data_IF_457231852280
#
_entry.id   IF_457231852280
#
_cell.length_a   1.000
_cell.length_b   1.000
_cell.length_c   1.000
_cell.angle_alpha   90.00
_cell.angle_beta   90.00
_cell.angle_gamma   90.00
#
_symmetry.space_group_name_H-M   'P 1'
#
loop_
_entity.id
_entity.type
_entity.pdbx_description
1 polymer ?
#
# COMPACT_ATOMS: atom_id res chain seq x y z
N UNK A 1 -36.74 -22.83 57.24
CA UNK A 1 -37.33 -23.23 55.92
C UNK A 1 -36.84 -23.28 54.53
N UNK A 2 -36.54 -23.73 53.86
CA UNK A 2 -36.97 -23.79 52.58
C UNK A 2 -35.76 -22.08 51.55
N UNK A 3 -34.52 -22.77 50.78
CA UNK A 3 -34.36 -23.22 49.75
C UNK A 3 -34.33 -22.35 48.41
N UNK A 4 -32.85 -21.79 48.45
CA UNK A 4 -32.51 -22.34 46.87
C UNK A 4 -33.06 -22.31 45.54
N UNK A 5 -32.82 -20.92 45.00
CA UNK A 5 -32.60 -21.09 43.77
C UNK A 5 -31.38 -20.36 43.74
N UNK A 6 -30.02 -20.38 43.09
CA UNK A 6 -29.52 -20.39 41.66
C UNK A 6 -28.55 -19.45 41.73
N UNK A 7 -27.33 -19.51 41.64
CA UNK A 7 -26.39 -20.43 40.69
C UNK A 7 -25.67 -19.43 39.77
N UNK A 8 -24.48 -19.27 39.95
CA UNK A 8 -24.04 -19.60 38.68
C UNK A 8 -23.84 -18.88 37.23
N UNK A 9 -23.08 -18.14 36.57
CA UNK A 9 -21.39 -18.13 36.80
C UNK A 9 -20.78 -16.88 36.35
N UNK A 10 -19.84 -16.13 36.37
CA UNK A 10 -18.59 -16.12 36.33
C UNK A 10 -18.00 -16.50 35.27
N UNK A 11 -16.78 -16.40 33.94
CA UNK A 11 -15.69 -15.88 34.53
C UNK A 11 -15.88 -14.09 33.32
N UNK A 12 -15.37 -13.25 33.42
CA UNK A 12 -13.71 -12.74 34.24
C UNK A 12 -13.53 -11.00 34.28
N UNK A 13 -13.36 -10.48 35.29
CA UNK A 13 -12.91 -8.72 34.94
C UNK A 13 -11.09 -8.71 34.98
N UNK A 14 -11.08 -7.70 34.27
CA UNK A 14 -9.73 -6.62 34.43
C UNK A 14 -9.01 -6.79 35.17
N UNK A 15 -7.57 -7.12 34.89
CA UNK A 15 -6.62 -6.42 35.02
C UNK A 15 -5.43 -6.62 36.28
N UNK A 16 -4.44 -7.32 36.09
CA UNK A 16 -3.35 -6.89 36.87
C UNK A 16 -2.06 -7.08 36.24
N UNK A 17 -1.01 -6.74 35.90
CA UNK A 17 0.57 -6.70 35.69
C UNK A 17 1.02 -7.66 36.19
N UNK A 18 2.53 -7.83 35.16
CA UNK A 18 3.68 -7.00 36.39
C UNK A 18 4.41 -6.15 35.52
N UNK A 19 5.36 -4.88 35.95
CA UNK A 19 6.38 -4.44 35.37
C UNK A 19 7.24 -4.27 34.83
N UNK A 20 7.90 -3.74 34.11
CA UNK A 20 9.62 -3.28 33.65
C UNK A 20 9.41 -2.30 32.64
N UNK A 21 9.89 -1.04 32.87
CA UNK A 21 10.94 -0.93 33.22
C UNK A 21 11.69 0.51 32.22
N UNK A 22 11.80 1.78 32.53
CA UNK A 22 12.00 2.44 31.63
C UNK A 22 13.27 2.78 31.51
N UNK A 23 13.44 2.81 30.11
CA UNK A 23 14.63 3.45 28.93
C UNK A 23 14.19 3.89 27.59
N UNK A 24 14.64 4.92 27.41
CA UNK A 24 14.54 5.82 26.26
C UNK A 24 15.15 5.66 25.46
N UNK A 25 14.77 5.22 24.10
CA UNK A 25 16.32 4.53 23.07
C UNK A 25 15.96 4.13 21.77
N UNK A 26 15.42 5.23 20.94
CA UNK A 26 15.80 5.00 19.56
C UNK A 26 14.74 3.58 18.93
N UNK A 27 13.82 3.74 18.42
CA UNK A 27 12.70 2.62 17.47
C UNK A 27 12.53 3.14 16.13
N UNK A 28 13.28 3.76 15.28
CA UNK A 28 13.42 3.52 14.16
C UNK A 28 13.57 2.56 13.19
N UNK A 29 13.16 1.51 12.84
CA UNK A 29 13.43 1.09 11.34
C UNK A 29 12.76 -0.84 11.36
N UNK A 30 11.63 -0.45 10.24
CA UNK A 30 11.67 -2.23 9.27
C UNK A 30 10.16 -2.88 10.14
N UNK A 31 9.09 -2.01 8.76
CA UNK A 31 7.98 -2.62 9.21
C UNK A 31 8.14 -3.84 7.51
N UNK A 32 8.51 -5.17 8.68
CA UNK A 32 8.62 -6.37 7.43
C UNK A 32 8.63 -7.29 7.95
N UNK A 33 7.27 -8.36 8.06
CA UNK A 33 7.15 -9.53 8.88
C UNK A 33 8.40 -10.67 8.28
N UNK A 34 8.31 -11.62 9.00
CA UNK A 34 9.56 -12.77 8.76
C UNK A 34 9.14 -14.19 7.82
N UNK A 35 9.66 -14.33 6.82
CA UNK A 35 9.29 -15.73 6.63
C UNK A 35 8.60 -15.50 5.25
N UNK A 36 8.84 -14.90 3.98
CA UNK A 36 8.38 -14.99 2.53
C UNK A 36 9.52 -15.60 2.11
N UNK A 37 9.37 -16.35 0.71
CA UNK A 37 10.64 -16.72 -0.23
C UNK A 37 10.68 -15.50 -1.21
N UNK A 38 9.65 -14.65 -0.77
CA UNK A 38 9.78 -13.23 -1.81
C UNK A 38 10.89 -12.70 -1.38
N UNK A 39 11.66 -12.88 -0.18
CA UNK A 39 12.81 -11.91 -0.44
C UNK A 39 14.02 -12.73 -0.95
N UNK A 40 13.90 -13.79 -1.09
CA UNK A 40 15.36 -14.26 -2.47
C UNK A 40 14.92 -13.97 -3.88
N UNK A 41 13.85 -13.77 -4.46
CA UNK A 41 13.02 -13.59 -5.49
C UNK A 41 13.44 -11.71 -5.62
N UNK A 42 13.60 -11.03 -4.43
CA UNK A 42 13.76 -9.76 -4.54
C UNK A 42 14.87 -9.34 -4.66
N UNK A 43 15.95 -10.31 -3.78
CA UNK A 43 17.25 -9.97 -3.92
C UNK A 43 18.26 -10.42 -4.90
N UNK A 44 17.36 -11.70 -5.98
CA UNK A 44 17.59 -11.89 -6.93
C UNK A 44 17.62 -10.82 -7.99
N UNK A 45 16.52 -10.06 -8.27
CA UNK A 45 15.67 -9.00 -9.32
C UNK A 45 16.46 -7.81 -9.37
N UNK A 46 17.00 -7.62 -7.94
CA UNK A 46 17.70 -6.15 -7.93
C UNK A 46 18.91 -6.14 -7.61
N UNK A 47 19.79 -7.32 -8.22
CA UNK A 47 21.12 -7.47 -8.51
C UNK A 47 22.07 -6.65 -8.99
N UNK A 48 21.20 -5.75 -9.69
CA UNK A 48 22.18 -4.86 -10.70
C UNK A 48 22.87 -3.50 -10.64
N UNK A 49 22.24 -3.26 -9.17
CA UNK A 49 22.27 -2.02 -8.32
C UNK A 49 23.77 -1.78 -8.01
N UNK A 50 24.86 -2.18 -8.54
CA UNK A 50 26.51 -2.00 -8.53
C UNK A 50 27.14 -2.13 -9.62
N UNK A 51 26.25 -1.65 -10.79
CA UNK A 51 27.32 -1.13 -11.89
C UNK A 51 27.31 0.49 -11.92
N UNK A 52 28.87 1.07 -12.19
CA UNK A 52 28.56 2.81 -12.51
C UNK A 52 27.97 2.57 -13.70
N UNK A 53 27.35 3.92 -13.89
CA UNK A 53 26.65 3.87 -15.09
C UNK A 53 26.99 5.16 -15.87
N UNK A 54 27.36 5.37 -16.91
CA UNK A 54 27.59 5.97 -17.79
C UNK A 54 26.50 6.19 -18.95
N UNK A 55 25.74 7.86 -19.25
CA UNK A 55 25.48 8.30 -20.41
C UNK A 55 23.90 7.23 -20.91
N UNK A 56 23.76 6.00 -20.47
CA UNK A 56 22.48 5.36 -21.32
C UNK A 56 21.83 4.93 -20.15
N UNK A 57 21.15 5.59 -18.99
CA UNK A 57 20.15 5.37 -18.29
C UNK A 57 19.15 4.95 -18.18
N UNK A 58 18.46 5.11 -19.28
CA UNK A 58 17.16 4.52 -19.95
C UNK A 58 16.80 3.58 -20.34
N UNK A 59 17.71 2.43 -20.45
CA UNK A 59 18.32 1.00 -20.57
C UNK A 59 17.56 0.15 -19.00
N UNK A 60 18.46 0.67 -17.88
CA UNK A 60 18.39 0.58 -16.84
C UNK A 60 17.00 0.99 -15.53
N UNK A 61 16.64 2.11 -16.27
CA UNK A 61 15.09 2.49 -15.93
C UNK A 61 14.32 1.62 -16.36
N UNK A 62 13.90 0.65 -17.54
CA UNK A 62 13.29 -0.10 -18.73
C UNK A 62 13.44 -1.05 -18.15
N UNK A 63 14.45 -1.39 -17.42
CA UNK A 63 14.63 -3.19 -16.88
C UNK A 63 14.22 -3.25 -15.31
N UNK A 64 14.46 -1.93 -14.80
CA UNK A 64 13.78 -1.81 -13.19
C UNK A 64 12.41 -1.89 -13.34
N UNK A 65 11.66 -0.86 -14.48
CA UNK A 65 10.45 -0.55 -14.42
C UNK A 65 9.55 -1.87 -14.69
N UNK A 66 10.01 -2.49 -15.60
CA UNK A 66 9.74 -3.99 -16.42
C UNK A 66 9.46 -5.12 -15.03
N UNK A 67 11.03 -5.15 -14.35
CA UNK A 67 11.10 -5.96 -12.68
C UNK A 67 9.71 -5.88 -11.65
N UNK A 68 10.02 -4.70 -11.79
CA UNK A 68 8.56 -3.95 -10.85
C UNK A 68 7.36 -4.09 -10.92
N UNK A 69 6.68 -4.09 -12.61
CA UNK A 69 5.79 -4.81 -12.94
C UNK A 69 5.34 -6.61 -12.84
N UNK A 70 6.60 -7.20 -13.39
CA UNK A 70 6.24 -8.00 -12.75
C UNK A 70 6.44 -8.59 -12.03
N UNK A 71 7.16 -8.28 -10.81
CA UNK A 71 7.16 -8.62 -9.08
C UNK A 71 5.51 -8.30 -8.86
N UNK A 72 4.68 -6.87 -9.23
CA UNK A 72 3.55 -6.68 -8.51
C UNK A 72 2.61 -7.40 -9.85
N UNK A 73 2.83 -8.37 -11.27
CA UNK A 73 1.81 -9.29 -11.57
C UNK A 73 1.76 -10.62 -10.59
N UNK A 74 3.65 -11.14 -10.16
CA UNK A 74 3.28 -12.13 -9.54
C UNK A 74 2.53 -12.15 -7.94
N UNK A 75 2.48 -11.13 -7.11
CA UNK A 75 1.78 -10.92 -5.82
C UNK A 75 0.08 -10.65 -6.12
N UNK A 76 -0.06 -10.47 -7.19
CA UNK A 76 -1.50 -10.18 -7.61
C UNK A 76 -2.53 -11.86 -7.94
N UNK A 77 -1.21 -12.19 -8.69
CA UNK A 77 -1.39 -13.97 -9.00
C UNK A 77 -1.23 -14.94 -7.78
N UNK A 78 -0.68 -15.01 -6.69
CA UNK A 78 0.01 -15.46 -5.66
C UNK A 78 -1.17 -15.15 -4.38
N UNK A 79 -2.12 -13.65 -4.35
CA UNK A 79 -2.54 -13.08 -3.74
C UNK A 79 -2.24 -12.23 -2.32
N UNK A 80 -0.94 -12.04 -2.68
CA UNK A 80 -0.16 -11.05 -2.09
C UNK A 80 -0.56 -9.70 -1.67
N UNK A 81 -1.58 -9.24 -1.45
CA UNK A 81 -2.40 -8.11 -1.32
C UNK A 81 -1.52 -6.97 -0.55
N UNK A 82 -1.10 -7.48 0.88
CA UNK A 82 -0.15 -6.94 2.03
C UNK A 82 1.09 -6.22 1.35
N UNK A 83 1.66 -7.11 0.55
CA UNK A 83 3.17 -7.04 -0.30
C UNK A 83 2.67 -5.83 -1.42
N UNK A 84 1.97 -6.42 -1.98
CA UNK A 84 1.55 -5.62 -3.22
C UNK A 84 1.55 -3.93 -2.90
N UNK A 85 0.46 -3.92 -1.92
CA UNK A 85 0.62 -2.61 -1.26
C UNK A 85 2.06 -1.92 -0.85
N UNK A 86 2.76 -3.07 -0.11
CA UNK A 86 4.50 -2.70 0.31
C UNK A 86 5.04 -2.21 -0.91
N UNK A 87 4.64 -2.96 -1.70
CA UNK A 87 5.64 -2.59 -3.17
C UNK A 87 5.16 -1.28 -3.65
N UNK A 88 4.26 -0.64 -3.52
CA UNK A 88 3.68 0.62 -4.24
C UNK A 88 4.42 1.85 -3.01
N UNK A 89 4.46 0.94 -2.25
CA UNK A 89 5.11 2.78 -1.20
C UNK A 89 6.40 2.53 -1.56
N UNK A 90 7.70 1.12 -1.11
CA UNK A 90 9.06 0.95 -1.76
C UNK A 90 9.47 1.49 -3.15
N UNK A 91 8.63 1.45 -4.17
CA UNK A 91 9.02 1.93 -5.33
C UNK A 91 9.23 3.14 -5.10
N UNK A 92 8.21 4.26 -4.30
CA UNK A 92 8.34 5.92 -4.92
C UNK A 92 9.91 6.36 -4.48
N UNK A 93 10.90 6.26 -4.00
CA UNK A 93 11.97 7.08 -3.98
C UNK A 93 12.65 6.66 -5.56
N UNK A 94 12.01 5.46 -6.45
CA UNK A 94 12.33 5.21 -7.88
C UNK A 94 11.87 5.76 -8.53
N UNK A 95 10.40 6.22 -8.25
CA UNK A 95 9.31 7.34 -8.89
C UNK A 95 9.77 8.63 -9.26
N UNK A 96 10.32 9.14 -7.88
CA UNK A 96 11.11 10.19 -7.89
C UNK A 96 12.49 10.25 -9.21
N UNK A 97 12.75 9.22 -9.24
CA UNK A 97 14.27 9.56 -10.60
C UNK A 97 13.79 9.22 -11.98
N UNK A 98 12.73 9.10 -11.89
CA UNK A 98 12.17 9.01 -13.42
C UNK A 98 11.30 10.04 -13.96
N UNK A 99 10.97 10.21 -14.86
CA UNK A 99 9.92 11.28 -15.63
C UNK A 99 8.39 10.70 -15.30
N UNK A 100 7.77 12.10 -14.59
CA UNK A 100 6.67 12.21 -14.55
C UNK A 100 5.48 10.95 -15.03
N UNK A 101 5.67 10.66 -16.46
CA UNK A 101 4.52 10.06 -17.10
C UNK A 101 5.14 8.87 -17.15
N UNK A 102 6.20 7.92 -16.98
CA UNK A 102 6.95 6.92 -16.79
C UNK A 102 6.48 6.29 -15.44
N UNK A 103 6.38 7.54 -14.01
CA UNK A 103 6.06 6.70 -12.85
C UNK A 103 4.72 7.03 -12.83
N UNK A 104 4.01 7.92 -13.34
CA UNK A 104 2.36 7.57 -13.72
C UNK A 104 1.97 6.44 -13.88
N UNK A 105 2.26 6.12 -15.10
CA UNK A 105 2.11 4.85 -15.74
C UNK A 105 2.55 3.44 -14.70
N UNK A 106 3.46 3.78 -13.98
CA UNK A 106 3.95 2.48 -13.13
C UNK A 106 3.09 2.60 -12.03
N UNK A 107 2.66 3.75 -10.87
CA UNK A 107 1.89 3.83 -10.07
C UNK A 107 0.52 3.17 -10.39
N UNK A 108 -0.01 3.54 -11.81
CA UNK A 108 -1.28 3.23 -11.83
C UNK A 108 -1.55 1.52 -12.33
N UNK A 109 -0.50 1.36 -12.74
CA UNK A 109 -0.38 -0.51 -13.25
C UNK A 109 -0.23 -1.17 -11.78
N UNK A 110 0.55 -0.69 -11.27
CA UNK A 110 0.65 -1.25 -9.60
C UNK A 110 -0.65 -1.17 -8.88
N UNK A 111 -1.42 -0.51 -8.65
CA UNK A 111 -2.91 -0.21 -8.47
C UNK A 111 -4.18 -0.80 -9.16
N UNK A 112 -3.98 -0.59 -10.42
CA UNK A 112 -4.83 -1.25 -10.92
C UNK A 112 -4.82 -3.20 -10.86
N UNK A 113 -3.94 -3.72 -10.96
CA UNK A 113 -3.00 -4.92 -10.25
C UNK A 113 -3.62 -5.22 -8.98
N UNK A 114 -3.57 -4.49 -8.06
CA UNK A 114 -4.15 -4.37 -6.61
C UNK A 114 -5.64 -4.50 -6.85
N UNK A 115 -6.36 -3.74 -7.33
CA UNK A 115 -8.07 -3.31 -7.57
C UNK A 115 -8.49 -4.45 -8.00
N UNK A 116 -7.36 -5.13 -9.26
CA UNK A 116 -8.58 -6.03 -9.58
C UNK A 116 -8.32 -7.65 -9.21
N UNK A 117 -7.65 -7.71 -7.76
CA UNK A 117 -7.55 -8.75 -6.96
C UNK A 117 -8.95 -9.27 -6.64
N UNK A 118 -9.52 -10.57 -6.76
CA UNK A 118 -10.63 -11.31 -6.37
C UNK A 118 -10.77 -11.04 -4.43
N UNK A 119 -9.40 -10.80 -4.16
CA UNK A 119 -9.36 -10.57 -2.50
C UNK A 119 -10.10 -9.74 -2.02
N UNK A 120 -11.13 -9.70 -1.20
CA UNK A 120 -11.95 -7.99 -0.58
C UNK A 120 -10.85 -7.93 0.83
N UNK A 121 -9.70 -7.71 0.24
CA UNK A 121 -9.03 -7.08 1.64
C UNK A 121 -9.57 -5.71 2.55
N UNK A 122 -10.74 -4.82 1.75
CA UNK A 122 -10.73 -3.62 2.47
C UNK A 122 -9.96 -2.28 2.65
N UNK A 123 -8.86 -2.61 1.95
CA UNK A 123 -7.38 -1.90 1.69
C UNK A 123 -7.46 -1.41 0.55
N UNK A 124 -8.89 -1.45 -0.34
CA UNK A 124 -8.50 -0.76 -1.69
C UNK A 124 -8.56 0.59 -1.79
N UNK A 125 -9.41 1.16 -0.67
CA UNK A 125 -9.87 2.71 -0.50
C UNK A 125 -8.58 3.35 0.36
N UNK A 126 -7.98 2.84 1.24
CA UNK A 126 -7.08 3.31 2.06
C UNK A 126 -5.38 3.61 0.68
N UNK A 127 -5.44 2.62 0.09
CA UNK A 127 -4.24 2.45 -0.84
C UNK A 127 -4.25 3.47 -1.62
N UNK A 128 -5.35 3.61 -2.49
CA UNK A 128 -6.34 4.79 -3.43
C UNK A 128 -5.94 5.82 -2.57
N UNK A 129 -6.47 6.23 -1.61
CA UNK A 129 -6.12 7.76 -0.46
C UNK A 129 -4.33 8.02 -0.70
N UNK A 130 -3.65 6.80 0.29
CA UNK A 130 -2.19 7.23 0.21
C UNK A 130 -1.63 7.57 -1.30
N UNK A 131 -1.99 6.92 -2.34
CA UNK A 131 -1.33 7.49 -3.42
C UNK A 131 -1.69 8.65 -3.96
N UNK A 132 -3.21 9.18 -3.44
CA UNK A 132 -3.53 10.20 -3.81
C UNK A 132 -2.48 11.47 -3.41
N UNK A 133 -2.56 11.02 -1.95
CA UNK A 133 -1.55 12.53 -0.94
C UNK A 133 -0.36 12.22 -1.50
N UNK A 134 0.17 10.82 -1.70
CA UNK A 134 1.49 11.06 -2.34
C UNK A 134 1.47 11.88 -3.60
N UNK A 135 0.60 11.66 -4.20
CA UNK A 135 0.43 12.66 -5.39
C UNK A 135 0.80 13.58 -5.88
N UNK A 136 -0.28 14.36 -4.18
CA UNK A 136 -0.09 15.62 -3.93
C UNK A 136 0.87 16.07 -3.15
N UNK A 137 1.99 15.48 -2.93
CA UNK A 137 3.26 16.05 -2.29
C UNK A 137 3.98 16.05 -2.98
N UNK A 138 4.01 15.16 -3.84
CA UNK A 138 5.31 15.42 -5.19
C UNK A 138 4.85 15.97 -6.25
N UNK A 139 3.57 16.94 -6.19
CA UNK A 139 3.01 17.85 -7.58
C UNK A 139 2.41 17.16 -8.61
N UNK A 140 2.37 16.14 -8.71
CA UNK A 140 2.08 15.30 -9.89
C UNK A 140 0.54 14.85 -10.01
N UNK A 141 0.30 16.75 -10.28
CA UNK A 141 -1.40 16.98 -10.63
C UNK A 141 -2.35 15.97 -11.84
N UNK A 142 -1.60 15.26 -12.73
CA UNK A 142 -2.33 14.36 -13.31
C UNK A 142 -2.52 12.73 -12.99
N UNK A 143 -1.35 12.81 -12.66
CA UNK A 143 -1.67 11.09 -11.41
C UNK A 143 -2.66 11.76 -10.46
N UNK A 144 -2.54 12.46 -9.96
CA UNK A 144 -3.36 12.69 -8.81
C UNK A 144 -4.80 12.65 -9.42
N UNK A 145 -5.18 13.59 -10.39
CA UNK A 145 -6.37 13.49 -11.03
C UNK A 145 -7.04 11.76 -11.35
N UNK A 146 -5.98 11.35 -12.24
CA UNK A 146 -6.31 9.89 -12.37
C UNK A 146 -6.58 8.38 -11.54
N UNK A 147 -6.11 8.85 -9.72
CA UNK A 147 -5.73 8.13 -8.88
C UNK A 147 -7.46 8.73 -8.17
N UNK A 148 -8.06 9.76 -8.11
CA UNK A 148 -8.84 10.39 -7.79
C UNK A 148 -9.96 10.04 -8.77
N UNK A 149 -10.22 9.68 -10.08
CA UNK A 149 -11.09 8.89 -10.94
C UNK A 149 -11.06 8.31 -10.83
N UNK A 150 -10.07 6.98 -10.34
CA UNK A 150 -9.89 5.31 -9.93
C UNK A 150 -10.72 5.07 -8.54
N UNK A 151 -10.42 6.25 -7.79
CA UNK A 151 -11.15 6.43 -6.39
C UNK A 151 -12.72 6.34 -6.52
N UNK A 152 -13.15 7.66 -7.26
CA UNK A 152 -14.79 7.43 -7.59
C UNK A 152 -15.19 6.63 -8.24
N UNK A 153 -14.22 5.34 -9.02
CA UNK A 153 -15.13 4.28 -9.54
C UNK A 153 -15.14 3.25 -8.34
N UNK A 154 -14.24 2.85 -7.67
CA UNK A 154 -13.98 2.35 -6.59
C UNK A 154 -15.34 1.88 -5.37
N UNK A 155 -15.78 3.23 -5.60
CA UNK A 155 -16.20 3.81 -4.30
C UNK A 155 -18.11 2.99 -5.03
N UNK A 156 -18.39 3.46 -6.53
CA UNK A 156 -19.25 3.23 -6.81
C UNK A 156 -19.72 1.64 -6.92
N UNK A 157 -18.56 0.80 -6.88
CA UNK A 157 -18.48 -0.75 -7.46
C UNK A 157 -18.71 -0.69 -6.05
N UNK A 158 -18.01 -0.59 -4.79
CA UNK A 158 -18.43 -0.67 -3.78
C UNK A 158 -19.77 -0.66 -2.70
N UNK A 159 -20.52 0.07 -4.24
CA UNK A 159 -21.94 0.79 -3.45
C UNK A 159 -21.83 1.85 -2.19
N UNK A 160 -20.63 1.99 -1.94
CA UNK A 160 -20.46 3.53 -1.17
C UNK A 160 -20.66 4.74 -1.67
N UNK A 161 -22.01 4.84 -1.95
CA UNK A 161 -22.52 6.20 -2.63
C UNK A 161 -22.73 7.63 -1.70
N UNK A 162 -22.52 7.28 -0.79
CA UNK A 162 -22.33 8.87 0.06
C UNK A 162 -20.78 9.14 -0.06
N UNK A 163 -19.62 8.14 0.21
CA UNK A 163 -18.48 8.68 -0.10
C UNK A 163 -18.02 9.37 -1.05
N UNK A 164 -18.84 8.55 -2.28
CA UNK A 164 -18.33 9.31 -4.07
C UNK A 164 -19.06 10.45 -3.62
N UNK A 165 -20.07 10.70 -3.38
CA UNK A 165 -20.54 12.00 -3.66
C UNK A 165 -19.79 13.32 -3.12
N UNK A 166 -19.07 12.78 -1.89
CA UNK A 166 -18.29 14.01 -1.25
C UNK A 166 -17.44 14.11 -1.85
N UNK A 167 -16.55 13.14 -2.62
CA UNK A 167 -15.63 13.31 -3.07
C UNK A 167 -15.44 14.05 -4.80
N UNK A 168 -16.89 13.96 -4.85
CA UNK A 168 -17.38 14.32 -6.51
C UNK A 168 -17.85 16.22 -5.76
N UNK A 169 -18.53 16.21 -4.85
CA UNK A 169 -18.52 17.94 -4.39
C UNK A 169 -17.26 18.27 -3.66
N UNK A 170 -16.47 17.42 -3.21
CA UNK A 170 -15.10 18.42 -2.88
C UNK A 170 -14.74 19.49 -3.91
N UNK A 171 -14.69 20.74 -3.54
CA UNK A 171 -14.69 21.97 -4.31
C UNK A 171 -13.52 21.54 -4.81
N UNK A 172 -13.19 21.05 -6.85
CA UNK A 172 -12.28 20.78 -7.54
C UNK A 172 -11.48 21.96 -7.57
N UNK A 173 -10.55 22.27 -7.09
CA UNK A 173 -9.68 23.16 -7.11
C UNK A 173 -8.88 22.86 -8.31
N UNK A 174 -9.46 23.48 -9.59
CA UNK A 174 -8.54 23.20 -10.95
C UNK A 174 -7.45 24.55 -11.03
N UNK A 175 -7.05 24.80 -9.84
CA UNK A 175 -5.78 26.40 -10.04
C UNK A 175 -5.19 26.04 -9.23
#
# INVERSE_FOLDING_TARGET
SQSSWARLSSLVPVGAGPAWGTHPGAEQQGWFPPQTPLKAIFLLFLSPVKRDVQENDEEAVQVKEQSILELGSLLAKTGQAEELGGLLKYVRPFLNSISKAKAARLVRSLLDLFLDMEAATGQEVDLCLECIEWAKSEKRTFLRQALEARLVSLYFDTKRYQEALQLGEAPTRWW
#
